data_IF_666623369957
#
_entry.id   IF_666623369957
#
_cell.length_a   1.000
_cell.length_b   1.000
_cell.length_c   1.000
_cell.angle_alpha   90.00
_cell.angle_beta   90.00
_cell.angle_gamma   90.00
#
_symmetry.space_group_name_H-M   'P 1'
#
loop_
_entity.id
_entity.type
_entity.pdbx_description
1 polymer ?
#
# COMPACT_ATOMS: atom_id res chain seq x y z
N UNK A 1 14.90 5.33 28.84
CA UNK A 1 14.40 4.10 28.63
C UNK A 1 13.09 4.16 28.29
N UNK A 2 12.75 3.52 26.76
CA UNK A 2 11.83 3.47 25.85
C UNK A 2 10.91 2.51 26.74
N UNK A 3 9.93 2.94 27.36
CA UNK A 3 8.92 1.75 27.51
C UNK A 3 8.42 1.04 26.71
N UNK A 4 7.43 -0.82 27.16
CA UNK A 4 7.49 -1.41 26.56
C UNK A 4 6.09 -1.47 25.75
N UNK A 5 5.74 -0.42 26.05
CA UNK A 5 4.29 -0.08 25.09
C UNK A 5 4.83 0.74 23.90
N UNK A 6 5.31 1.69 23.68
CA UNK A 6 6.40 2.02 22.56
C UNK A 6 7.55 1.53 21.73
N UNK A 7 7.91 0.22 22.54
CA UNK A 7 8.82 -0.50 21.67
C UNK A 7 7.72 -1.48 20.97
N UNK A 8 6.49 -1.71 21.36
CA UNK A 8 5.85 -2.28 20.51
C UNK A 8 5.28 -1.87 19.34
N UNK A 9 4.93 -0.45 19.55
CA UNK A 9 4.77 0.45 18.65
C UNK A 9 5.62 0.91 17.61
N UNK A 10 6.54 0.98 17.76
CA UNK A 10 7.90 0.81 17.21
C UNK A 10 8.15 -0.23 16.30
N UNK A 11 7.93 -1.55 16.70
CA UNK A 11 8.16 -2.69 16.25
C UNK A 11 7.05 -2.69 15.11
N UNK A 12 5.55 -3.23 15.30
CA UNK A 12 4.91 -3.01 14.54
C UNK A 12 4.78 -1.70 13.15
N UNK A 13 5.17 -0.99 13.70
CA UNK A 13 5.53 0.67 12.32
C UNK A 13 6.50 -0.08 11.52
N UNK A 14 7.36 -0.45 11.70
CA UNK A 14 8.81 -1.61 11.24
C UNK A 14 8.06 -2.17 10.15
N UNK A 15 7.33 -3.34 11.24
CA UNK A 15 6.43 -4.59 10.31
C UNK A 15 5.49 -3.96 9.20
N UNK A 16 4.96 -2.98 9.07
CA UNK A 16 4.04 -2.64 8.67
C UNK A 16 4.63 -1.55 7.47
N UNK A 17 5.71 -0.83 7.37
CA UNK A 17 6.46 0.06 6.61
C UNK A 17 6.84 -1.06 5.82
N UNK A 18 7.52 -2.18 5.94
CA UNK A 18 8.37 -3.38 5.56
C UNK A 18 6.97 -4.00 4.30
N UNK A 19 6.30 -4.11 4.98
CA UNK A 19 4.81 -4.89 3.83
C UNK A 19 4.43 -3.96 3.06
N UNK A 20 4.21 -2.37 3.19
CA UNK A 20 3.49 -1.10 2.55
C UNK A 20 4.57 -1.33 1.52
N UNK A 21 5.95 -1.18 1.65
CA UNK A 21 6.95 -1.33 0.47
C UNK A 21 6.87 -2.78 -0.38
N UNK A 22 6.55 -3.40 -0.10
CA UNK A 22 6.39 -4.81 -0.82
C UNK A 22 5.20 -4.93 -1.57
N UNK A 23 4.00 -4.27 -0.79
CA UNK A 23 2.75 -3.73 -1.26
C UNK A 23 3.15 -2.81 -2.88
N UNK A 24 3.99 -1.64 -2.48
CA UNK A 24 3.86 -1.15 -3.99
C UNK A 24 4.90 -1.48 -4.99
N UNK A 25 5.87 -2.67 -4.50
CA UNK A 25 6.69 -3.46 -5.58
C UNK A 25 5.71 -4.57 -6.19
N UNK A 26 4.57 -5.05 -5.79
CA UNK A 26 3.80 -5.72 -6.28
C UNK A 26 2.86 -5.46 -7.28
N UNK A 27 2.04 -4.03 -6.67
CA UNK A 27 1.24 -3.25 -7.67
C UNK A 27 2.14 -2.83 -8.91
N UNK A 28 3.41 -2.64 -8.87
CA UNK A 28 3.97 -1.85 -9.82
C UNK A 28 4.26 -3.35 -10.83
N UNK A 29 4.73 -4.38 -10.29
CA UNK A 29 5.03 -5.82 -10.90
C UNK A 29 3.44 -6.39 -11.87
N UNK A 30 2.33 -6.11 -11.10
CA UNK A 30 1.23 -6.12 -11.82
C UNK A 30 0.42 -5.24 -12.89
N UNK A 31 1.06 -4.37 -12.86
CA UNK A 31 0.98 -2.91 -13.42
C UNK A 31 1.84 -3.64 -15.01
N UNK A 32 2.36 -3.94 -15.47
CA UNK A 32 3.18 -4.78 -16.15
C UNK A 32 2.41 -5.85 -17.01
N UNK A 33 1.57 -6.69 -15.88
CA UNK A 33 0.75 -7.91 -16.61
C UNK A 33 -0.65 -7.61 -16.85
N UNK A 34 -1.07 -6.19 -16.32
CA UNK A 34 -2.33 -5.71 -16.58
C UNK A 34 -2.71 -6.01 -18.17
N UNK A 35 -3.64 -6.41 -18.64
CA UNK A 35 -3.80 -6.30 -20.10
C UNK A 35 -4.78 -4.80 -20.01
N UNK A 36 -5.70 -5.15 -19.19
CA UNK A 36 -6.87 -4.21 -19.30
C UNK A 36 -6.37 -2.58 -19.11
N UNK A 37 -6.52 -1.22 -19.43
CA UNK A 37 -5.59 -0.28 -19.09
C UNK A 37 -6.28 0.36 -17.79
N UNK A 38 -7.72 0.32 -17.63
CA UNK A 38 -8.20 0.89 -16.51
C UNK A 38 -7.56 -0.24 -15.38
N UNK A 39 -7.55 -1.24 -15.49
CA UNK A 39 -6.86 -2.17 -14.30
C UNK A 39 -5.38 -1.75 -14.11
N UNK A 40 -4.15 -1.61 -15.39
CA UNK A 40 -2.88 -1.08 -15.07
C UNK A 40 -3.06 0.27 -14.53
N UNK A 41 -3.88 1.20 -14.92
CA UNK A 41 -3.82 2.87 -14.19
C UNK A 41 -4.05 2.37 -12.49
N UNK A 42 -5.02 1.59 -12.02
CA UNK A 42 -5.28 1.89 -10.99
C UNK A 42 -3.85 1.34 -10.06
N UNK A 43 -3.61 -0.02 -10.66
CA UNK A 43 -2.33 -0.46 -10.16
C UNK A 43 -1.06 0.25 -10.17
N UNK A 44 -1.11 1.32 -11.04
CA UNK A 44 -0.10 2.50 -11.41
C UNK A 44 -0.44 3.80 -9.80
N UNK A 45 -1.73 3.65 -9.46
CA UNK A 45 -1.96 4.90 -8.71
C UNK A 45 -2.24 3.77 -7.22
N UNK A 46 -2.27 2.78 -7.37
CA UNK A 46 -1.90 1.62 -5.55
C UNK A 46 -0.58 1.98 -5.00
N UNK A 47 0.44 1.64 -6.47
CA UNK A 47 2.02 1.78 -6.24
C UNK A 47 2.29 2.94 -5.72
N UNK A 48 1.86 3.91 -6.29
CA UNK A 48 2.27 5.39 -5.75
C UNK A 48 1.77 5.77 -4.42
N UNK A 49 -0.20 5.26 -3.89
CA UNK A 49 -0.14 5.44 -2.82
C UNK A 49 0.74 4.77 -1.74
N UNK A 50 0.87 3.31 -2.01
CA UNK A 50 1.37 2.52 -1.19
C UNK A 50 2.82 3.21 -0.71
N UNK A 51 3.49 3.94 -2.16
CA UNK A 51 4.46 4.28 -1.41
C UNK A 51 4.65 5.74 -0.20
N UNK A 52 3.80 5.93 -0.53
CA UNK A 52 3.21 7.69 0.11
C UNK A 52 2.64 7.37 1.51
N UNK A 53 2.15 5.98 2.19
CA UNK A 53 1.86 5.49 2.73
C UNK A 53 2.98 5.10 3.93
N UNK A 54 4.19 3.91 3.00
CA UNK A 54 5.31 3.77 3.61
C UNK A 54 6.21 4.97 4.29
N UNK A 55 6.26 6.38 3.34
CA UNK A 55 6.47 7.40 4.06
C UNK A 55 5.76 8.14 5.56
N UNK A 56 4.53 7.88 5.25
CA UNK A 56 3.96 8.24 6.20
C UNK A 56 4.06 7.57 7.70
N UNK A 57 4.50 6.16 7.46
CA UNK A 57 4.78 5.19 8.44
C UNK A 57 6.36 5.40 9.51
N UNK A 58 7.03 5.53 7.74
CA UNK A 58 8.67 5.77 8.35
C UNK A 58 8.78 6.92 8.93
N UNK A 59 7.74 8.00 8.92
CA UNK A 59 7.70 9.24 9.94
C UNK A 59 7.21 9.21 11.21
N UNK A 60 6.24 8.37 11.08
CA UNK A 60 5.31 8.22 12.58
C UNK A 60 6.57 7.08 13.54
N UNK A 61 7.37 6.38 12.63
CA UNK A 61 8.29 5.98 13.19
C UNK A 61 9.70 6.28 13.89
N UNK A 62 10.16 7.51 13.17
CA UNK A 62 11.17 8.35 13.52
C UNK A 62 10.63 9.18 14.75
N UNK A 63 9.49 9.92 14.99
CA UNK A 63 8.59 10.01 15.90
C UNK A 63 8.34 9.76 17.43
N UNK A 64 8.30 8.33 16.75
CA UNK A 64 8.52 7.45 18.22
C UNK A 64 9.92 7.25 18.75
N UNK A 65 11.39 7.43 17.94
CA UNK A 65 12.58 7.31 17.87
C UNK A 65 12.95 5.58 17.28
N UNK A 66 12.35 5.22 16.31
CA UNK A 66 12.61 4.25 15.92
C UNK A 66 13.46 4.59 14.99
N UNK A 67 14.42 3.52 14.25
CA UNK A 67 15.19 3.83 12.94
C UNK A 67 14.01 3.13 11.84
N UNK A 68 13.81 4.02 10.52
CA UNK A 68 12.79 3.18 9.38
C UNK A 68 13.92 2.50 9.15
N UNK A 69 13.82 1.15 8.84
CA UNK A 69 14.54 0.04 7.66
C UNK A 69 14.96 0.56 6.56
N UNK A 70 16.16 0.95 5.90
CA UNK A 70 16.37 1.46 4.95
C UNK A 70 16.20 0.16 4.09
N UNK A 71 15.33 0.68 2.78
CA UNK A 71 14.54 -0.95 2.24
C UNK A 71 15.62 -2.16 1.92
N UNK A 72 15.39 -2.83 2.79
CA UNK A 72 16.55 -4.03 2.50
C UNK A 72 15.33 -5.19 1.74
N UNK A 73 15.33 -5.01 0.59
CA UNK A 73 14.47 -5.99 -0.34
C UNK A 73 14.16 -7.22 0.56
N UNK A 74 12.59 -7.27 1.14
CA UNK A 74 12.15 -8.47 1.38
C UNK A 74 11.66 -9.40 -0.10
N UNK A 75 12.74 -9.03 -0.96
CA UNK A 75 12.69 -9.79 -2.22
C UNK A 75 12.42 -11.14 -2.39
N UNK A 76 13.37 -11.69 -1.39
CA UNK A 76 13.09 -13.35 -1.66
C UNK A 76 12.04 -13.65 -1.65
N UNK A 77 10.48 -13.43 -0.44
CA UNK A 77 9.41 -14.37 -1.19
C UNK A 77 8.48 -13.35 -1.42
N UNK A 78 8.54 -11.61 -2.10
CA UNK A 78 7.37 -11.14 -3.06
C UNK A 78 7.75 -11.89 -4.41
N UNK A 79 9.58 -11.79 -4.57
CA UNK A 79 9.76 -12.13 -5.88
C UNK A 79 9.73 -13.45 -6.44
N UNK A 80 9.67 -14.58 -4.94
CA UNK A 80 9.25 -15.79 -5.58
C UNK A 80 8.13 -15.97 -6.27
N UNK A 81 6.87 -15.54 -5.33
CA UNK A 81 5.66 -15.06 -5.61
C UNK A 81 5.05 -14.42 -6.87
N UNK A 82 6.28 -13.78 -7.58
CA UNK A 82 5.79 -12.70 -8.61
C UNK A 82 6.72 -13.76 -9.85
N UNK A 83 7.70 -14.17 -9.08
CA UNK A 83 8.34 -15.50 -10.40
C UNK A 83 7.47 -16.85 -10.50
N UNK A 84 7.23 -17.14 -9.80
CA UNK A 84 6.44 -18.18 -9.55
C UNK A 84 4.97 -18.59 -10.96
N UNK A 85 4.13 -17.46 -10.47
CA UNK A 85 3.03 -16.54 -11.14
C UNK A 85 3.67 -15.86 -12.65
N UNK A 86 4.35 -15.63 -13.39
CA UNK A 86 5.06 -14.93 -14.40
C UNK A 86 5.60 -16.28 -14.64
N UNK A 87 6.16 -17.44 -14.32
CA UNK A 87 7.13 -18.66 -15.01
C UNK A 87 5.67 -19.69 -15.54
N UNK A 88 4.17 -19.26 -14.69
CA UNK A 88 3.08 -20.43 -15.30
C UNK A 88 2.41 -20.06 -16.09
N UNK A 89 2.40 -18.63 -16.15
CA UNK A 89 1.16 -17.97 -17.27
C UNK A 89 -0.49 -17.80 -16.98
N UNK A 90 -0.25 -18.09 -15.84
CA UNK A 90 -1.83 -17.94 -14.88
C UNK A 90 -2.34 -16.96 -15.20
N UNK A 91 -3.84 -16.72 -15.11
CA UNK A 91 -4.48 -15.49 -15.48
C UNK A 91 -4.04 -14.27 -14.13
N UNK A 92 -4.00 -13.55 -14.77
CA UNK A 92 -4.12 -12.06 -13.32
C UNK A 92 -5.18 -12.22 -11.79
N UNK A 93 -5.94 -12.96 -12.04
CA UNK A 93 -6.49 -13.52 -10.81
C UNK A 93 -6.11 -14.43 -9.73
N UNK A 94 -5.22 -15.40 -10.16
CA UNK A 94 -4.29 -16.47 -9.10
C UNK A 94 -3.12 -15.15 -8.71
N UNK A 95 -2.46 -14.28 -9.29
CA UNK A 95 -1.95 -13.21 -8.51
C UNK A 95 -2.85 -12.64 -7.51
N UNK A 96 -4.01 -11.88 -8.10
CA UNK A 96 -4.71 -10.73 -7.32
C UNK A 96 -5.14 -11.32 -5.81
N UNK A 97 -5.59 -12.54 -6.09
CA UNK A 97 -5.92 -13.45 -4.70
C UNK A 97 -4.81 -13.62 -3.77
N UNK A 98 -3.03 -13.45 -4.09
CA UNK A 98 -2.20 -13.07 -3.42
C UNK A 98 -1.92 -11.88 -3.24
N UNK A 99 -2.42 -10.94 -3.96
CA UNK A 99 -2.17 -9.75 -3.32
C UNK A 99 -3.53 -8.94 -2.18
N UNK A 100 -4.70 -9.60 -2.56
CA UNK A 100 -5.78 -9.51 -1.56
C UNK A 100 -5.33 -10.24 -0.34
N UNK A 101 -4.72 -11.27 -0.22
CA UNK A 101 -4.37 -11.66 1.27
C UNK A 101 -2.94 -10.68 1.70
N UNK A 102 -2.08 -10.31 1.13
CA UNK A 102 -1.47 -9.04 1.69
C UNK A 102 -2.34 -8.11 2.40
N UNK A 103 -3.24 -7.31 1.54
CA UNK A 103 -4.02 -6.16 2.21
C UNK A 103 -4.75 -6.37 3.49
N UNK A 104 -5.39 -7.40 3.68
CA UNK A 104 -6.34 -8.08 4.56
C UNK A 104 -5.12 -8.10 5.70
N UNK A 105 -3.85 -9.22 5.93
CA UNK A 105 -2.78 -8.85 6.73
C UNK A 105 -2.20 -7.36 6.84
N UNK A 106 -2.34 -6.21 6.15
CA UNK A 106 -1.83 -4.88 6.26
C UNK A 106 -3.24 -4.30 6.84
N UNK A 107 -4.75 -4.42 6.54
CA UNK A 107 -5.80 -4.16 7.58
C UNK A 107 -5.54 -4.33 8.79
N UNK A 108 -5.00 -5.98 9.04
CA UNK A 108 -5.08 -6.43 10.46
C UNK A 108 -4.22 -5.93 11.43
N UNK A 109 -3.08 -5.77 10.64
CA UNK A 109 -1.68 -5.17 11.24
C UNK A 109 -2.37 -3.49 11.36
N UNK A 110 -2.86 -3.05 11.05
CA UNK A 110 -3.64 -1.30 11.00
C UNK A 110 -4.08 -0.81 12.10
N UNK A 111 -5.50 -2.33 12.51
CA UNK A 111 -6.13 -2.05 13.78
C UNK A 111 -5.26 -2.79 15.02
N UNK A 112 -4.30 -3.90 14.82
CA UNK A 112 -3.42 -3.68 16.03
C UNK A 112 -2.48 -2.78 16.44
N UNK A 113 -2.12 -1.85 15.32
CA UNK A 113 -1.35 -0.87 15.48
C UNK A 113 -2.38 0.33 16.30
N UNK A 114 -3.73 0.57 15.60
CA UNK A 114 -4.56 1.51 16.55
C UNK A 114 -4.61 1.16 18.01
N UNK A 115 -4.88 -0.07 18.28
CA UNK A 115 -5.07 -1.05 19.75
C UNK A 115 -3.99 -0.74 20.80
N UNK A 116 -2.93 -0.59 20.22
CA UNK A 116 -1.40 -0.26 21.06
C UNK A 116 -1.36 1.34 20.89
N UNK A 117 -1.51 1.91 20.22
CA UNK A 117 -1.52 3.46 20.25
C UNK A 117 -2.28 3.72 21.14
N UNK A 118 -3.69 3.67 21.36
CA UNK A 118 -4.74 3.80 22.33
C UNK A 118 -4.65 3.68 23.32
N UNK A 119 -3.92 2.32 24.01
CA UNK A 119 -3.27 1.66 24.90
C UNK A 119 -2.03 2.91 25.72
N UNK A 120 -0.87 3.26 23.90
CA UNK A 120 0.11 4.21 24.47
C UNK A 120 -0.47 5.98 24.69
N UNK A 121 -1.70 5.99 24.58
CA UNK A 121 -2.47 7.59 24.63
C UNK A 121 -1.49 8.16 23.00
N UNK A 122 -1.05 7.36 21.91
CA UNK A 122 -0.71 8.27 21.32
C UNK A 122 -1.53 8.43 19.93
N UNK A 123 -1.88 9.86 20.32
CA UNK A 123 -3.11 10.59 18.92
C UNK A 123 -2.67 10.49 17.55
N UNK A 124 -1.54 10.65 17.67
CA UNK A 124 -1.04 10.81 16.05
C UNK A 124 -0.87 9.06 15.20
N UNK A 125 -0.12 8.08 15.94
CA UNK A 125 -0.06 7.14 15.50
C UNK A 125 -1.49 6.58 15.19
N UNK A 126 -2.23 6.73 16.11
CA UNK A 126 -3.83 6.21 16.29
C UNK A 126 -4.02 6.58 14.81
N UNK A 127 -4.41 7.78 14.87
CA UNK A 127 -5.23 8.56 13.01
C UNK A 127 -4.61 8.27 12.51
N UNK A 128 -2.62 7.98 12.28
CA UNK A 128 -2.33 7.12 10.84
C UNK A 128 -3.00 5.91 10.53
N UNK A 129 -3.18 4.74 12.05
CA UNK A 129 -3.65 3.42 11.51
C UNK A 129 -5.14 3.36 11.48
N UNK A 130 -5.64 4.06 11.71
CA UNK A 130 -7.03 4.26 11.05
C UNK A 130 -6.98 5.26 9.46
N UNK A 131 -6.17 5.55 9.17
CA UNK A 131 -6.16 6.60 7.68
C UNK A 131 -5.60 5.01 7.10
N UNK A 132 -4.80 4.43 7.74
CA UNK A 132 -4.52 2.85 6.69
C UNK A 132 -5.13 1.98 6.70
N UNK A 133 -6.16 1.89 7.62
CA UNK A 133 -7.20 1.00 7.93
C UNK A 133 -8.39 1.22 6.76
N UNK A 134 -8.60 2.44 6.23
CA UNK A 134 -9.77 2.64 4.98
C UNK A 134 -9.04 3.20 4.10
N UNK A 135 -7.61 2.99 3.49
CA UNK A 135 -6.62 2.66 2.27
C UNK A 135 -6.60 0.94 1.90
N UNK A 136 -6.53 0.24 2.77
CA UNK A 136 -6.07 -1.06 2.65
C UNK A 136 -7.49 -1.45 2.12
N UNK A 137 -8.92 -1.16 3.20
CA UNK A 137 -10.46 -2.11 2.89
C UNK A 137 -10.33 -1.32 1.15
N UNK A 138 -10.29 -0.01 0.99
CA UNK A 138 -10.33 0.25 -0.19
C UNK A 138 -10.02 -0.50 -1.29
N UNK A 139 -8.83 -0.82 -1.16
CA UNK A 139 -7.79 -1.70 -2.10
C UNK A 139 -8.44 -2.89 -2.41
N UNK A 140 -8.93 -3.87 -0.79
CA UNK A 140 -9.56 -5.11 -0.56
C UNK A 140 -11.02 -4.73 -1.57
N UNK A 141 -11.48 -4.20 -1.43
CA UNK A 141 -13.08 -3.62 -2.02
C UNK A 141 -12.64 -3.64 -3.72
N UNK A 142 -11.69 -3.07 -4.26
CA UNK A 142 -11.01 -3.00 -5.34
C UNK A 142 -10.68 -4.52 -6.17
N UNK A 143 -9.74 -4.78 -5.52
CA UNK A 143 -9.43 -6.21 -5.94
C UNK A 143 -10.63 -7.52 -6.22
N UNK A 144 -11.51 -7.28 -5.01
CA UNK A 144 -12.30 -8.11 -5.03
C UNK A 144 -13.62 -7.95 -5.83
N UNK A 145 -13.79 -6.91 -6.47
CA UNK A 145 -14.63 -6.44 -7.88
C UNK A 145 -14.09 -7.03 -8.76
N UNK A 146 -12.87 -6.81 -8.69
CA UNK A 146 -12.03 -6.79 -10.04
C UNK A 146 -11.87 -8.48 -10.40
N UNK A 147 -11.93 -9.16 -9.44
CA UNK A 147 -11.65 -10.67 -9.49
C UNK A 147 -13.34 -11.21 -9.47
N UNK A 148 -14.42 -10.49 -9.14
CA UNK A 148 -15.81 -10.92 -9.62
C UNK A 148 -16.09 -10.41 -10.71
N UNK A 149 -16.09 -9.36 -11.67
CA UNK A 149 -15.67 -9.09 -13.07
C UNK A 149 -15.06 -10.27 -13.64
N UNK A 150 -13.94 -10.57 -13.41
CA UNK A 150 -12.91 -11.44 -14.15
C UNK A 150 -13.50 -12.91 -14.11
N UNK A 151 -14.19 -13.27 -12.99
CA UNK A 151 -14.94 -14.22 -12.68
C UNK A 151 -16.21 -14.39 -13.71
N UNK A 152 -17.13 -13.53 -13.68
CA UNK A 152 -18.05 -13.44 -14.89
C UNK A 152 -18.26 -13.44 -16.18
N UNK A 153 -16.42 -13.21 -16.77
CA UNK A 153 -16.54 -12.46 -18.20
C UNK A 153 -17.01 -11.26 -18.32
N UNK A 154 -17.39 -10.40 -17.83
CA UNK A 154 -17.76 -9.38 -17.82
C UNK A 154 -16.13 -8.11 -18.07
N UNK A 155 -16.62 -6.97 -19.17
CA UNK A 155 -15.37 -6.31 -19.28
C UNK A 155 -15.37 -5.28 -18.03
N UNK A 156 -14.24 -5.59 -17.29
CA UNK A 156 -13.79 -4.61 -16.08
C UNK A 156 -14.21 -3.37 -16.29
N UNK A 157 -15.33 -2.60 -15.42
CA UNK A 157 -15.48 -1.53 -15.53
C UNK A 157 -15.18 -0.96 -13.76
N UNK A 158 -13.75 -0.94 -13.69
CA UNK A 158 -13.07 -0.19 -12.92
C UNK A 158 -13.05 1.17 -12.57
N UNK A 159 -14.12 1.36 -11.82
CA UNK A 159 -14.29 2.87 -10.58
C UNK A 159 -13.07 3.36 -10.02
N UNK A 160 -12.55 4.46 -10.50
CA UNK A 160 -11.56 4.72 -9.13
C UNK A 160 -12.37 5.39 -7.90
N UNK A 161 -11.69 4.35 -6.57
CA UNK A 161 -12.39 5.01 -5.39
C UNK A 161 -12.70 6.52 -4.83
N UNK A 162 -13.36 6.78 -4.20
CA UNK A 162 -13.30 8.55 -4.23
C UNK A 162 -11.71 8.87 -3.76
N UNK A 163 -11.36 8.09 -2.28
CA UNK A 163 -9.88 8.42 -2.18
C UNK A 163 -8.64 8.36 -3.27
N UNK A 164 -8.63 7.37 -4.42
CA UNK A 164 -7.80 7.41 -5.22
C UNK A 164 -7.93 8.94 -6.14
N UNK A 165 -9.21 9.24 -6.10
CA UNK A 165 -9.36 10.48 -6.81
C UNK A 165 -8.44 11.52 -6.44
N UNK A 166 -9.42 11.77 -5.24
CA UNK A 166 -8.82 12.80 -4.16
C UNK A 166 -7.21 12.88 -3.89
N UNK A 167 -6.43 11.73 -3.98
CA UNK A 167 -5.14 11.92 -3.75
C UNK A 167 -4.62 12.19 -5.40
N UNK A 168 -4.96 11.14 -6.25
CA UNK A 168 -4.53 12.16 -7.52
C UNK A 168 -4.56 13.34 -7.60
N UNK A 169 -5.29 14.23 -7.59
CA UNK A 169 -5.77 15.40 -6.86
C UNK A 169 -4.91 16.00 -6.64
N UNK A 170 -4.18 15.85 -6.06
CA UNK A 170 -3.20 16.42 -4.73
C UNK A 170 -1.74 16.68 -5.42
N UNK A 171 -1.67 15.10 -6.20
CA UNK A 171 -0.77 15.28 -7.01
C UNK A 171 -0.16 16.33 -8.01
N UNK A 172 -1.67 16.53 -8.50
CA UNK A 172 -1.70 17.61 -9.93
C UNK A 172 -1.46 18.92 -9.19
N UNK A 173 -1.59 19.61 -8.02
CA UNK A 173 -1.17 20.69 -7.56
C UNK A 173 0.43 21.42 -6.96
N UNK A 174 1.32 20.28 -7.16
CA UNK A 174 2.52 20.14 -6.76
C UNK A 174 3.79 20.60 -8.20
N UNK A 175 2.60 21.02 -9.04
CA UNK A 175 3.15 21.65 -10.09
C UNK A 175 4.43 23.00 -9.82
N UNK A 176 6.09 22.31 -9.57
CA UNK A 176 6.72 23.24 -9.41
C UNK A 176 6.78 24.32 -10.61
N UNK A 177 6.77 25.78 -10.18
CA UNK A 177 6.90 26.89 -11.36
C UNK A 177 8.35 26.50 -12.01
N UNK A 178 8.55 26.85 -13.37
CA UNK A 178 9.55 26.49 -14.37
C UNK A 178 10.33 27.78 -14.08
N UNK A 179 11.55 27.77 -14.04
CA UNK A 179 12.69 29.03 -13.57
C UNK A 179 12.03 29.35 -15.15
N UNK A 180 12.44 30.90 -14.72
CA UNK A 180 12.36 32.05 -16.15
C UNK A 180 13.57 31.61 -17.20
N UNK A 181 13.03 31.68 -18.16
CA UNK A 181 14.24 31.73 -19.30
C UNK A 181 15.56 32.87 -19.30
N UNK A 182 16.79 31.99 -18.90
CA UNK A 182 18.01 32.95 -19.10
C UNK A 182 17.81 34.09 -20.30
N UNK A 183 17.73 35.65 -19.89
CA UNK A 183 18.24 36.51 -20.71
C UNK A 183 20.04 36.22 -21.19
#
# INVERSE_FOLDING_TARGET
MIDTTTQKLITQLRTLQQLTNTEAQIAQTRQVQARDEAVRDELATNAANAHERAQLIGAALRDLGGVPDVVTPVLGRATALAKTVVEQGQPIAGALFGDLALEHQLLDRARYLEALADTADHADTRNLARRLQGAHQETIDWITSVLVEEASGEPTKVRPTPVQKAVGGLSSVVNYPSPPPSA
#
